data_IF_619619309463
#
_entry.id   IF_619619309463
#
_cell.length_a   1.000
_cell.length_b   1.000
_cell.length_c   1.000
_cell.angle_alpha   90.00
_cell.angle_beta   90.00
_cell.angle_gamma   90.00
#
_symmetry.space_group_name_H-M   'P 1'
#
loop_
_entity.id
_entity.type
_entity.pdbx_description
1 polymer ?
#
# COMPACT_ATOMS: atom_id res chain seq x y z
N UNK A 1 10.37 3.50 4.91
CA UNK A 1 9.70 2.99 6.81
C UNK A 1 10.26 2.20 7.17
N UNK A 2 10.09 0.82 7.04
CA UNK A 2 10.47 -0.34 7.43
C UNK A 2 11.80 -0.35 8.61
N UNK A 3 12.58 -0.10 7.80
CA UNK A 3 13.95 0.16 8.32
C UNK A 3 14.06 1.63 9.24
N UNK A 4 13.47 2.51 9.71
CA UNK A 4 13.23 3.39 10.76
C UNK A 4 12.26 2.69 11.32
N UNK A 5 10.97 2.31 11.25
CA UNK A 5 10.75 1.41 12.31
C UNK A 5 11.27 0.52 13.10
N UNK A 6 11.77 -0.26 12.45
CA UNK A 6 12.65 -1.24 13.08
C UNK A 6 14.31 -0.78 13.98
N UNK A 7 14.57 0.36 13.70
CA UNK A 7 15.66 0.99 14.63
C UNK A 7 15.03 1.24 15.88
N UNK A 8 13.53 1.99 15.74
CA UNK A 8 12.94 2.66 16.80
C UNK A 8 11.59 1.40 17.62
N UNK A 9 11.87 -0.03 17.35
CA UNK A 9 11.12 -0.87 17.92
C UNK A 9 9.80 -0.49 17.90
N UNK A 10 8.94 0.19 16.67
CA UNK A 10 7.75 0.81 16.50
C UNK A 10 7.10 -0.54 15.46
N UNK A 11 5.95 -1.19 15.67
CA UNK A 11 5.33 -2.18 15.08
C UNK A 11 5.24 -1.54 13.96
N UNK A 12 5.38 -2.40 13.01
CA UNK A 12 5.27 -2.08 11.37
C UNK A 12 4.45 -2.68 10.35
N UNK A 13 3.57 -2.44 9.54
CA UNK A 13 3.08 -3.05 8.47
C UNK A 13 2.90 -2.51 7.22
N UNK A 14 3.37 -2.56 6.33
CA UNK A 14 3.47 -1.80 4.46
C UNK A 14 1.99 -2.67 4.08
N UNK A 15 0.75 -2.11 3.35
CA UNK A 15 0.15 -2.64 2.57
C UNK A 15 0.42 -1.69 1.30
N UNK A 16 0.10 -2.07 0.09
CA UNK A 16 0.29 -1.35 -1.21
C UNK A 16 -1.08 -2.36 -1.88
N UNK A 17 -1.62 -0.71 -2.77
CA UNK A 17 -2.33 -1.57 -3.73
C UNK A 17 -1.42 -1.40 -5.27
N UNK A 18 -1.90 -2.12 -5.97
CA UNK A 18 -1.36 -2.13 -7.60
C UNK A 18 -1.92 -1.30 -8.55
N UNK A 19 -1.00 -0.56 -8.73
CA UNK A 19 -2.24 0.58 -9.50
C UNK A 19 -1.40 0.41 -11.54
N UNK A 20 -0.66 -0.81 -11.42
CA UNK A 20 -0.01 -1.15 -12.78
C UNK A 20 0.88 -2.13 -12.78
N UNK A 21 1.24 -3.47 -13.84
CA UNK A 21 2.04 -3.35 -13.73
C UNK A 21 3.66 -2.89 -13.99
N UNK A 22 4.42 -3.68 -13.83
CA UNK A 22 5.99 -3.02 -14.00
C UNK A 22 6.02 -3.44 -15.78
N UNK A 23 6.67 -2.23 -16.42
CA UNK A 23 6.26 -2.30 -17.81
C UNK A 23 6.59 -1.00 -18.28
N UNK A 24 6.88 -0.41 -19.34
CA UNK A 24 7.34 0.82 -19.86
C UNK A 24 6.24 1.38 -19.16
N UNK A 25 6.96 3.44 -18.59
CA UNK A 25 6.53 4.13 -18.06
C UNK A 25 5.59 4.75 -18.56
N UNK A 26 4.51 4.63 -19.01
CA UNK A 26 2.88 5.18 -19.33
C UNK A 26 2.01 5.31 -18.11
N UNK A 27 2.18 6.36 -17.55
CA UNK A 27 1.65 7.06 -16.45
C UNK A 27 -0.09 6.65 -16.55
N UNK A 28 -0.39 7.14 -18.07
CA UNK A 28 -1.87 6.96 -18.53
C UNK A 28 -2.39 5.74 -18.12
N UNK A 29 -1.24 4.23 -17.79
CA UNK A 29 -2.43 3.34 -17.45
C UNK A 29 -2.54 2.94 -16.00
N UNK A 30 -1.83 3.89 -15.33
CA UNK A 30 -2.39 3.85 -13.73
C UNK A 30 -3.50 3.91 -13.15
N UNK A 31 -3.70 2.74 -12.76
CA UNK A 31 -4.79 3.21 -11.88
C UNK A 31 -5.23 3.84 -10.48
N UNK A 32 -4.12 4.48 -10.45
CA UNK A 32 -3.99 5.37 -9.16
C UNK A 32 -5.22 5.00 -8.11
N UNK A 33 -6.45 5.56 -8.85
CA UNK A 33 -7.29 5.74 -7.55
C UNK A 33 -7.98 4.37 -7.12
N UNK A 34 -8.14 3.64 -8.16
CA UNK A 34 -8.83 2.04 -7.64
C UNK A 34 -7.56 1.22 -6.43
N UNK A 35 -6.58 1.58 -6.90
CA UNK A 35 -5.30 1.00 -6.33
C UNK A 35 -5.63 1.89 -5.10
N UNK A 36 -5.75 2.72 -4.67
CA UNK A 36 -5.38 3.50 -3.34
C UNK A 36 -6.62 2.90 -2.73
N UNK A 37 -8.05 3.30 -3.30
CA UNK A 37 -9.63 2.72 -2.56
C UNK A 37 -9.10 0.84 -2.28
N UNK A 38 -8.78 0.02 -2.77
CA UNK A 38 -8.41 -0.94 -2.83
C UNK A 38 -7.39 -1.48 -1.54
N UNK A 39 -6.43 -0.36 -1.57
CA UNK A 39 -5.21 -0.20 -0.44
C UNK A 39 -6.05 -0.11 0.88
N UNK A 40 -7.05 0.89 0.47
CA UNK A 40 -8.02 1.00 2.05
C UNK A 40 -8.70 0.24 2.51
N UNK A 41 -9.06 -0.44 1.58
CA UNK A 41 -9.99 -1.59 1.99
C UNK A 41 -9.59 -2.55 2.81
N UNK A 42 -8.27 -3.11 2.26
CA UNK A 42 -7.67 -4.14 2.92
C UNK A 42 -6.75 -3.76 4.10
N UNK A 43 -6.30 -2.36 4.33
CA UNK A 43 -6.12 -1.79 5.93
C UNK A 43 -7.68 -1.50 6.62
N UNK A 44 -8.70 -1.51 6.24
CA UNK A 44 -9.93 -1.43 7.32
C UNK A 44 -10.11 -2.78 7.52
N UNK A 45 -9.83 -3.81 6.52
CA UNK A 45 -10.14 -5.55 7.06
C UNK A 45 -8.90 -5.62 7.97
N UNK A 46 -7.78 -5.02 7.57
CA UNK A 46 -6.91 -5.52 9.30
C UNK A 46 -7.01 -4.72 10.68
N UNK A 47 -7.49 -3.37 10.30
CA UNK A 47 -7.47 -2.25 11.54
C UNK A 47 -9.03 -2.46 12.06
N UNK A 48 -9.98 -2.81 11.47
CA UNK A 48 -11.16 -3.21 12.60
C UNK A 48 -11.19 -4.74 12.70
N UNK A 49 -9.95 -5.45 13.31
CA UNK A 49 -10.13 -6.47 13.46
C UNK A 49 -8.90 -6.86 14.84
N UNK A 50 -8.46 -5.13 15.04
CA UNK A 50 -7.22 -5.52 15.89
C UNK A 50 -7.80 -4.88 17.45
#
# INVERSE_FOLDING_TARGET
MAHICMLYGVPFLEIRGISNMVEDRDKRSWRLKEAAEECQRAVMGVVSQW
#
